data_IF_998295666766
#
_entry.id   IF_998295666766
#
_cell.length_a   1.000
_cell.length_b   1.000
_cell.length_c   1.000
_cell.angle_alpha   90.00
_cell.angle_beta   90.00
_cell.angle_gamma   90.00
#
_symmetry.space_group_name_H-M   'P 1'
#
loop_
_entity.id
_entity.type
_entity.pdbx_description
1 polymer ?
#
# COMPACT_ATOMS: atom_id res chain seq x y z
N UNK A 1 -5.57 -20.39 82.13
CA UNK A 1 -4.11 -20.16 80.93
C UNK A 1 -4.38 -20.96 79.53
N UNK A 2 -5.22 -20.58 78.72
CA UNK A 2 -5.44 -21.12 77.41
C UNK A 2 -4.86 -20.76 76.21
N UNK A 3 -4.05 -20.75 75.97
CA UNK A 3 -3.29 -20.67 74.68
C UNK A 3 -4.01 -20.93 73.38
N UNK A 4 -4.63 -19.76 72.49
CA UNK A 4 -4.93 -19.60 71.66
C UNK A 4 -4.28 -19.39 70.32
N UNK A 5 -3.84 -20.64 69.73
CA UNK A 5 -2.84 -20.55 68.19
C UNK A 5 -4.57 -19.89 67.33
N UNK A 6 -4.19 -19.06 66.73
CA UNK A 6 -5.03 -18.32 65.31
C UNK A 6 -3.71 -18.97 64.10
N UNK A 7 -4.23 -20.16 63.55
CA UNK A 7 -3.92 -21.01 62.53
C UNK A 7 -4.49 -19.29 60.89
N UNK A 8 -3.54 -18.70 60.61
CA UNK A 8 -3.62 -18.24 59.75
C UNK A 8 -3.54 -18.76 58.20
N UNK A 9 -4.42 -18.84 57.85
CA UNK A 9 -4.57 -19.12 56.44
C UNK A 9 -4.60 -18.77 55.19
N UNK A 10 -3.34 -18.12 54.65
CA UNK A 10 -3.20 -17.12 53.36
C UNK A 10 -3.80 -18.27 52.34
N UNK A 11 -4.85 -17.78 51.60
CA UNK A 11 -5.39 -18.53 50.53
C UNK A 11 -4.82 -17.50 49.34
N UNK A 12 -3.43 -18.43 48.49
CA UNK A 12 -3.26 -17.84 47.41
C UNK A 12 -4.30 -18.21 46.35
N UNK A 13 -5.11 -17.36 46.05
CA UNK A 13 -5.65 -17.31 44.59
C UNK A 13 -4.89 -16.78 43.80
N UNK A 14 -4.43 -18.01 42.56
CA UNK A 14 -3.79 -17.79 41.67
C UNK A 14 -4.86 -17.25 40.60
N UNK A 15 -5.27 -16.18 40.40
CA UNK A 15 -5.79 -15.75 39.44
C UNK A 15 -5.01 -16.32 37.96
N UNK A 16 -5.91 -16.78 37.29
CA UNK A 16 -5.49 -17.31 35.96
C UNK A 16 -5.73 -15.89 34.89
N UNK A 17 -5.23 -14.94 35.05
CA UNK A 17 -5.22 -14.30 33.74
C UNK A 17 -5.38 -14.76 31.94
N UNK A 18 -6.91 -14.98 31.68
CA UNK A 18 -7.21 -15.10 30.47
C UNK A 18 -6.09 -14.75 29.74
N UNK A 19 -5.25 -15.30 29.02
CA UNK A 19 -4.39 -15.42 27.33
C UNK A 19 -5.09 -15.39 26.62
N UNK A 20 -5.62 -14.08 26.80
CA UNK A 20 -5.85 -13.44 24.76
C UNK A 20 -4.50 -13.59 24.20
N UNK A 21 -5.42 -14.77 23.14
CA UNK A 21 -4.03 -15.45 22.02
C UNK A 21 -5.15 -14.90 21.21
N UNK A 22 -4.20 -13.05 21.01
CA UNK A 22 -4.96 -12.74 19.62
C UNK A 22 -4.23 -13.55 18.75
N UNK A 23 -5.58 -13.98 17.94
CA UNK A 23 -4.84 -14.41 16.89
C UNK A 23 -4.79 -13.33 15.92
N UNK A 24 -3.49 -13.63 15.36
CA UNK A 24 -2.51 -12.73 14.78
C UNK A 24 -3.33 -13.35 12.81
N UNK A 25 -4.03 -12.30 12.35
CA UNK A 25 -4.42 -12.77 11.46
C UNK A 25 -2.85 -12.42 10.33
N UNK A 26 -2.56 -13.34 9.29
CA UNK A 26 -1.78 -13.29 8.81
C UNK A 26 -2.47 -12.61 7.82
N UNK A 27 -2.59 -11.12 7.41
CA UNK A 27 -3.03 -10.54 6.26
C UNK A 27 -1.97 -9.23 6.17
N UNK A 28 -2.08 -9.02 5.25
CA UNK A 28 -1.18 -7.26 4.41
C UNK A 28 -2.42 -6.89 4.11
N UNK A 29 -2.53 -5.86 5.22
CA UNK A 29 -3.42 -4.53 5.58
C UNK A 29 -2.78 -3.75 4.37
N UNK A 30 -3.73 -2.63 3.90
CA UNK A 30 -3.43 -1.81 2.38
C UNK A 30 -4.24 -0.27 3.08
N UNK A 31 -4.12 0.87 4.04
CA UNK A 31 -4.87 2.10 4.12
C UNK A 31 -4.61 2.53 2.73
N UNK A 32 -5.93 3.10 1.93
CA UNK A 32 -5.17 4.22 1.03
C UNK A 32 -5.22 5.72 1.89
N UNK A 33 -4.35 6.66 1.20
CA UNK A 33 -4.02 7.93 1.85
C UNK A 33 -4.55 8.98 1.23
N UNK A 34 -4.83 8.83 -0.37
CA UNK A 34 -5.04 9.83 -1.01
C UNK A 34 -4.22 9.43 -2.30
N UNK A 35 -4.98 9.99 -3.32
CA UNK A 35 -4.10 10.18 -4.80
C UNK A 35 -3.69 9.05 -5.29
N UNK A 36 -2.40 8.23 -5.48
CA UNK A 36 -1.92 7.28 -5.56
C UNK A 36 -1.56 6.82 -4.31
N UNK A 37 -1.10 7.23 -3.32
CA UNK A 37 -0.55 7.17 -1.95
C UNK A 37 -1.43 6.22 -1.00
N UNK A 38 -0.51 4.68 -0.95
CA UNK A 38 -0.84 3.96 0.36
C UNK A 38 0.06 3.35 1.14
N UNK A 39 0.06 3.05 2.39
CA UNK A 39 0.17 2.56 3.06
C UNK A 39 -0.30 0.75 3.64
N UNK A 40 1.01 0.20 3.36
CA UNK A 40 1.21 -0.97 3.23
C UNK A 40 2.04 -1.50 4.52
N UNK A 41 1.10 -2.84 5.73
CA UNK A 41 1.95 -3.34 6.27
C UNK A 41 1.73 -5.22 6.62
N UNK A 42 2.16 -5.84 7.12
CA UNK A 42 2.16 -6.93 7.65
C UNK A 42 1.95 -7.20 9.13
N UNK A 43 2.22 -5.84 9.54
CA UNK A 43 3.21 -5.67 11.14
C UNK A 43 3.89 -5.99 11.20
N UNK A 44 5.03 -5.74 10.26
CA UNK A 44 6.46 -6.19 10.62
C UNK A 44 7.21 -5.42 9.83
N UNK A 45 6.80 -5.55 8.44
CA UNK A 45 7.89 -4.70 7.05
C UNK A 45 6.12 -3.32 6.76
N UNK A 46 6.80 -2.22 6.69
CA UNK A 46 5.90 -0.91 6.36
C UNK A 46 6.28 -0.43 5.30
N UNK A 47 5.78 -0.37 4.55
CA UNK A 47 5.43 -0.01 2.75
C UNK A 47 4.52 1.36 2.63
N UNK A 48 5.47 2.54 2.30
CA UNK A 48 5.06 3.92 1.71
C UNK A 48 4.82 3.77 0.09
N UNK A 49 3.68 3.75 -0.41
CA UNK A 49 3.58 3.93 -2.11
C UNK A 49 2.99 5.39 -2.25
N UNK A 50 3.82 5.72 -3.08
CA UNK A 50 3.20 7.35 -3.98
C UNK A 50 3.46 8.21 -2.61
N UNK A 51 3.99 8.09 -1.45
CA UNK A 51 3.93 9.07 0.21
C UNK A 51 5.25 8.92 0.40
N UNK A 52 5.42 10.37 1.25
CA UNK A 52 4.47 11.90 1.03
C UNK A 52 4.65 12.63 -0.51
N UNK A 53 3.71 13.03 -0.62
CA UNK A 53 3.16 13.67 -1.89
C UNK A 53 3.08 15.31 -1.31
N UNK A 54 2.80 16.06 -2.47
CA UNK A 54 2.26 17.60 -2.15
C UNK A 54 0.54 17.17 -2.01
N UNK A 55 0.19 17.29 -1.11
CA UNK A 55 -1.20 17.44 -0.67
C UNK A 55 -2.03 18.50 -1.57
N UNK A 56 -2.99 17.92 -2.50
CA UNK A 56 -3.63 18.83 -3.51
C UNK A 56 -3.25 19.15 -4.44
N UNK A 57 -2.34 18.86 -4.92
CA UNK A 57 -1.30 19.38 -6.04
C UNK A 57 -1.95 18.64 -6.95
N UNK A 58 -1.74 19.69 -8.05
CA UNK A 58 -2.94 19.58 -9.45
C UNK A 58 -4.54 19.31 -8.99
N UNK A 59 -4.89 19.83 -8.13
CA UNK A 59 -6.20 19.58 -7.28
C UNK A 59 -6.93 18.08 -7.44
N UNK A 60 -5.60 17.18 -7.30
CA UNK A 60 -6.18 15.98 -6.66
C UNK A 60 -5.95 15.75 -5.47
N UNK A 61 -6.55 14.78 -4.55
CA UNK A 61 -6.95 14.07 -3.30
C UNK A 61 -5.91 14.80 -2.02
N UNK A 62 -6.39 15.45 -1.60
CA UNK A 62 -5.66 16.02 -0.35
C UNK A 62 -5.48 14.78 0.30
N UNK A 63 -4.91 15.13 2.10
CA UNK A 63 -4.48 14.07 3.09
C UNK A 63 -4.39 14.84 4.01
N UNK A 64 -5.15 14.34 5.25
CA UNK A 64 -4.63 15.14 6.58
C UNK A 64 -3.76 14.97 6.80
N UNK A 65 -3.11 15.97 7.57
CA UNK A 65 -1.56 16.34 8.07
C UNK A 65 -1.06 15.50 9.17
N UNK A 66 -2.04 14.19 9.58
CA UNK A 66 -1.82 13.19 10.62
C UNK A 66 -0.91 11.98 10.07
N UNK A 67 -1.16 11.71 8.96
CA UNK A 67 -0.85 11.14 7.88
C UNK A 67 0.78 10.98 7.86
N UNK A 68 1.30 12.11 7.42
CA UNK A 68 2.76 12.70 7.74
C UNK A 68 3.21 12.31 9.12
N UNK A 69 2.37 12.58 10.00
CA UNK A 69 2.75 12.01 11.53
C UNK A 69 3.05 11.23 11.70
N UNK A 70 1.99 9.97 11.80
CA UNK A 70 2.05 8.63 11.47
C UNK A 70 3.17 7.66 10.63
N UNK A 71 3.74 8.58 10.01
CA UNK A 71 4.64 7.32 9.58
C UNK A 71 5.70 6.81 10.33
N UNK A 72 5.86 5.68 9.87
CA UNK A 72 6.51 4.85 10.88
C UNK A 72 8.02 4.62 10.34
N UNK A 73 8.55 4.41 11.63
CA UNK A 73 10.02 4.45 11.87
C UNK A 73 10.60 3.41 10.89
N UNK A 74 11.87 3.59 10.06
CA UNK A 74 12.50 2.76 9.20
C UNK A 74 11.27 1.56 7.88
N UNK A 75 10.39 2.67 7.99
CA UNK A 75 10.19 2.18 6.84
C UNK A 75 10.43 2.09 5.36
N UNK A 76 9.67 1.84 4.25
CA UNK A 76 10.01 1.45 3.28
C UNK A 76 9.21 2.35 1.95
N UNK A 77 10.35 3.16 1.56
CA UNK A 77 9.20 4.20 0.39
C UNK A 77 9.58 3.66 -0.52
N UNK A 78 8.63 3.83 -1.74
CA UNK A 78 8.47 3.22 -3.34
C UNK A 78 7.87 4.49 -4.31
N UNK A 79 8.21 5.07 -4.83
CA UNK A 79 7.87 6.02 -6.17
C UNK A 79 7.75 5.97 -7.45
N UNK A 80 6.85 5.35 -7.69
CA UNK A 80 6.51 5.50 -9.31
C UNK A 80 6.92 6.66 -10.14
N UNK A 81 7.05 7.81 -9.67
CA UNK A 81 8.08 8.68 -10.44
C UNK A 81 8.29 9.96 -9.64
N UNK A 82 8.46 11.21 -10.14
CA UNK A 82 8.60 12.26 -9.36
C UNK A 82 7.68 13.67 -9.48
N UNK A 83 6.37 13.15 -10.08
CA UNK A 83 5.48 14.43 -9.75
C UNK A 83 5.13 15.09 -8.59
N UNK A 84 4.45 16.19 -8.39
CA UNK A 84 4.64 16.91 -6.96
C UNK A 84 2.79 16.05 -6.45
N UNK A 85 2.37 15.23 -7.13
CA UNK A 85 0.99 14.58 -6.44
C UNK A 85 1.58 13.27 -6.26
N UNK A 86 2.79 12.85 -6.33
CA UNK A 86 3.05 11.05 -5.89
C UNK A 86 4.42 11.57 -4.74
N UNK A 87 5.57 12.46 -4.88
CA UNK A 87 6.73 12.39 -4.88
C UNK A 87 6.63 14.41 -3.98
N UNK A 88 6.80 14.35 -2.60
CA UNK A 88 8.04 15.38 -2.13
C UNK A 88 9.19 14.88 -1.47
N UNK A 89 9.93 15.63 -2.21
CA UNK A 89 11.21 15.14 -0.98
C UNK A 89 11.55 16.42 0.26
N UNK A 90 10.71 17.19 0.14
CA UNK A 90 10.65 18.33 1.72
C UNK A 90 10.55 17.85 2.62
N UNK A 91 9.18 16.91 2.57
CA UNK A 91 8.21 16.06 2.87
C UNK A 91 9.00 14.37 3.51
N UNK A 92 9.20 13.71 2.54
CA UNK A 92 10.00 12.63 2.63
C UNK A 92 11.65 12.65 3.55
N UNK A 93 12.49 14.31 3.31
CA UNK A 93 13.52 13.99 3.96
C UNK A 93 13.84 13.88 5.75
N UNK A 94 12.85 14.64 6.02
CA UNK A 94 12.88 14.02 7.79
C UNK A 94 12.89 12.47 8.03
N UNK A 95 12.16 11.73 7.62
CA UNK A 95 12.15 9.99 7.48
C UNK A 95 13.32 9.71 7.34
N UNK A 96 13.72 8.50 8.24
CA UNK A 96 14.94 7.49 8.08
C UNK A 96 13.99 6.22 6.92
N UNK A 97 14.46 5.68 6.97
CA UNK A 97 14.17 4.67 6.74
C UNK A 97 14.83 4.41 4.58
N UNK A 98 14.21 3.44 3.96
CA UNK A 98 14.88 2.84 2.18
C UNK A 98 13.75 3.55 1.47
N UNK A 99 14.87 4.19 0.75
CA UNK A 99 13.62 5.05 -0.76
C UNK A 99 14.43 4.85 -2.32
N UNK A 100 12.94 4.13 -2.29
CA UNK A 100 13.16 3.30 -4.05
C UNK A 100 12.56 4.48 -4.69
N UNK A 101 12.47 4.80 -6.18
CA UNK A 101 12.08 5.49 -7.09
C UNK A 101 12.79 5.43 -8.21
N UNK A 102 12.49 6.00 -9.34
CA UNK A 102 13.21 6.01 -10.51
C UNK A 102 14.34 6.63 -10.85
N UNK A 103 14.98 7.12 -9.67
CA UNK A 103 16.28 7.20 -9.19
C UNK A 103 17.09 6.29 -8.92
N UNK A 104 16.76 4.49 -8.23
CA UNK A 104 17.37 3.96 -7.92
C UNK A 104 16.92 2.53 -7.94
N UNK A 105 15.95 2.04 -8.88
CA UNK A 105 15.10 0.95 -9.54
C UNK A 105 16.34 0.19 -9.06
N UNK A 106 16.95 0.00 -9.61
CA UNK A 106 18.30 -1.11 -9.32
C UNK A 106 18.88 -1.59 -8.03
N UNK A 107 18.50 -0.93 -6.93
CA UNK A 107 19.16 -1.00 -5.66
C UNK A 107 17.68 -1.93 -4.89
N UNK A 108 16.56 -2.21 -5.64
CA UNK A 108 15.22 -2.89 -5.05
C UNK A 108 15.63 -4.25 -4.98
N UNK A 109 17.16 -5.04 -5.53
CA UNK A 109 17.51 -6.18 -5.33
C UNK A 109 17.48 -6.70 -3.76
N UNK A 110 18.19 -5.59 -3.44
CA UNK A 110 18.73 -5.27 -1.81
C UNK A 110 17.53 -5.96 -0.53
N UNK A 111 16.51 -5.27 -1.03
CA UNK A 111 15.54 -6.19 -0.39
C UNK A 111 15.17 -7.37 -0.17
N UNK A 112 15.20 -8.01 -1.85
CA UNK A 112 14.82 -9.56 -1.66
C UNK A 112 15.83 -10.42 -1.21
N UNK A 113 17.45 -9.72 -0.97
CA UNK A 113 18.32 -10.43 0.16
C UNK A 113 18.03 -10.30 1.57
N UNK A 114 17.16 -8.99 1.97
CA UNK A 114 16.59 -8.93 3.23
C UNK A 114 15.64 -9.75 3.91
N UNK A 115 14.35 -10.32 2.80
CA UNK A 115 13.20 -11.30 3.32
C UNK A 115 13.12 -12.39 1.84
N UNK A 116 13.20 -13.39 2.23
CA UNK A 116 12.55 -14.03 1.26
C UNK A 116 11.23 -13.51 0.58
N UNK A 117 10.23 -13.18 1.44
CA UNK A 117 8.75 -13.27 1.28
C UNK A 117 8.34 -11.77 0.81
N UNK A 118 9.27 -11.15 0.34
CA UNK A 118 8.89 -9.81 0.32
C UNK A 118 9.65 -9.08 -1.04
N UNK A 119 9.38 -9.10 -2.20
CA UNK A 119 9.94 -8.64 -3.21
C UNK A 119 9.75 -7.84 -3.70
N UNK A 120 10.13 -6.24 -4.71
CA UNK A 120 9.41 -5.33 -5.40
C UNK A 120 10.10 -5.69 -6.85
N UNK A 121 8.81 -5.81 -7.83
CA UNK A 121 9.73 -5.85 -9.34
C UNK A 121 9.21 -4.66 -10.18
N UNK A 122 10.22 -4.08 -10.42
CA UNK A 122 10.01 -2.68 -11.40
C UNK A 122 9.59 -2.59 -13.13
N UNK A 123 8.51 -2.15 -13.55
CA UNK A 123 8.34 -2.19 -14.98
C UNK A 123 9.01 -0.71 -15.42
N UNK A 124 9.57 -0.44 -16.15
CA UNK A 124 9.56 0.80 -16.82
C UNK A 124 8.12 0.88 -17.94
N UNK A 125 7.75 2.36 -17.86
CA UNK A 125 6.36 2.51 -17.98
C UNK A 125 6.75 3.52 -18.81
N UNK A 126 5.60 4.43 -19.67
CA UNK A 126 5.31 5.41 -20.24
C UNK A 126 4.44 6.34 -20.03
N UNK A 127 4.92 7.64 -19.27
CA UNK A 127 4.26 8.74 -18.87
C UNK A 127 4.51 9.94 -19.42
N UNK A 128 3.99 10.49 -20.20
CA UNK A 128 3.78 11.81 -20.85
C UNK A 128 2.86 12.48 -20.27
N UNK A 129 3.31 13.80 -20.08
CA UNK A 129 2.56 15.30 -19.74
C UNK A 129 2.83 15.68 -20.78
N UNK A 130 1.80 16.66 -21.67
CA UNK A 130 2.15 17.69 -22.97
C UNK A 130 3.52 17.11 -23.84
N UNK A 131 3.24 16.06 -23.87
CA UNK A 131 4.55 15.54 -25.01
C UNK A 131 5.88 15.42 -24.30
N UNK A 132 5.99 15.73 -22.80
CA UNK A 132 6.92 15.40 -22.07
C UNK A 132 6.84 14.52 -21.45
N UNK A 133 8.33 13.43 -21.77
CA UNK A 133 7.99 12.08 -21.34
C UNK A 133 9.15 12.21 -19.79
N UNK A 134 8.49 11.43 -18.45
CA UNK A 134 8.76 11.21 -17.62
C UNK A 134 9.41 9.86 -17.09
N UNK A 135 10.34 9.91 -16.63
CA UNK A 135 10.89 8.60 -15.83
C UNK A 135 10.05 7.82 -14.58
N UNK A 136 9.54 6.68 -15.22
CA UNK A 136 7.97 6.54 -14.46
C UNK A 136 8.27 4.90 -14.51
N UNK A 137 8.10 3.85 -13.41
CA UNK A 137 7.86 2.88 -13.27
C UNK A 137 6.48 2.26 -12.26
N UNK A 138 6.11 1.24 -13.31
CA UNK A 138 4.78 0.12 -12.69
C UNK A 138 5.59 -0.53 -11.81
N UNK A 139 5.20 -1.37 -10.75
CA UNK A 139 5.30 -2.32 -9.89
C UNK A 139 4.68 -3.29 -9.56
N UNK A 140 5.41 -4.43 -9.46
CA UNK A 140 4.94 -5.93 -9.18
C UNK A 140 5.12 -6.21 -7.44
N UNK A 141 4.38 -6.19 -6.47
CA UNK A 141 5.28 -6.54 -5.16
C UNK A 141 4.26 -7.86 -4.96
N UNK A 142 5.89 -9.03 -4.56
CA UNK A 142 4.91 -9.78 -4.21
C UNK A 142 5.61 -10.04 -2.44
N UNK A 143 4.44 -10.33 -1.89
CA UNK A 143 4.32 -10.24 -0.60
C UNK A 143 3.72 -11.44 0.11
N UNK A 144 4.58 -12.31 0.67
CA UNK A 144 3.98 -14.00 1.85
C UNK A 144 3.28 -14.65 0.31
N UNK A 145 3.68 -14.55 -1.15
CA UNK A 145 2.94 -15.13 -2.41
C UNK A 145 2.18 -14.02 -2.67
N UNK A 146 1.65 -13.35 -2.36
CA UNK A 146 0.57 -12.27 -2.79
C UNK A 146 0.93 -11.44 -4.22
N UNK A 147 0.68 -11.15 -4.60
CA UNK A 147 1.01 -10.16 -5.97
C UNK A 147 0.01 -9.12 -6.48
N UNK A 148 0.45 -8.36 -5.64
CA UNK A 148 0.15 -6.34 -5.89
C UNK A 148 0.45 -5.65 -7.51
N UNK A 149 -0.48 -5.65 -8.10
CA UNK A 149 0.45 -4.77 -9.03
C UNK A 149 0.47 -3.08 -8.68
N UNK A 150 1.10 -2.14 -9.06
CA UNK A 150 1.23 -0.89 -9.01
C UNK A 150 1.38 0.18 -10.01
N UNK A 151 0.24 0.80 -10.83
CA UNK A 151 0.36 1.24 -12.03
C UNK A 151 1.10 2.33 -11.85
N UNK A 152 1.16 2.95 -10.81
CA UNK A 152 1.54 4.50 -10.90
C UNK A 152 0.32 5.69 -11.94
N UNK A 153 1.08 6.20 -12.24
CA UNK A 153 0.67 7.36 -13.35
C UNK A 153 0.50 7.33 -15.38
N UNK A 154 0.50 5.81 -15.54
CA UNK A 154 0.58 5.39 -16.46
C UNK A 154 -0.61 5.17 -17.28
N UNK A 155 -0.43 5.18 -18.48
CA UNK A 155 -1.95 4.45 -19.19
C UNK A 155 -1.17 3.47 -20.14
N UNK A 156 0.18 3.01 -19.86
CA UNK A 156 0.38 1.93 -20.55
C UNK A 156 -0.09 0.60 -20.02
N UNK A 157 -0.51 -0.35 -20.97
CA UNK A 157 -1.23 -1.61 -20.70
C UNK A 157 -0.16 -2.52 -20.74
N UNK A 158 0.91 -2.32 -21.73
CA UNK A 158 1.70 -3.45 -22.12
C UNK A 158 2.18 -4.13 -20.81
N UNK A 159 2.55 -3.79 -19.53
CA UNK A 159 2.96 -4.53 -18.66
C UNK A 159 1.89 -5.36 -17.89
N UNK A 160 1.03 -5.13 -17.79
CA UNK A 160 -0.33 -5.53 -17.09
C UNK A 160 -0.43 -7.07 -17.93
N UNK A 161 -0.97 -6.79 -19.32
CA UNK A 161 -1.15 -7.80 -20.31
C UNK A 161 -0.64 -9.07 -19.81
N UNK A 162 0.89 -8.95 -19.50
CA UNK A 162 2.04 -10.43 -19.69
C UNK A 162 1.93 -10.74 -17.78
N UNK A 163 1.25 -10.23 -16.90
CA UNK A 163 0.98 -10.61 -15.08
C UNK A 163 0.14 -11.52 -15.53
N UNK A 164 0.25 -12.67 -14.37
CA UNK A 164 -1.16 -13.45 -14.15
C UNK A 164 -0.94 -13.37 -12.87
N UNK A 165 -2.06 -13.88 -12.33
CA UNK A 165 -2.34 -14.46 -11.05
C UNK A 165 -1.71 -13.22 -10.31
N UNK A 166 -2.45 -12.20 -9.79
CA UNK A 166 -2.31 -11.19 -9.28
C UNK A 166 -3.61 -10.77 -8.86
N UNK A 167 -3.52 -10.31 -6.53
CA UNK A 167 -4.46 -10.53 -6.06
C UNK A 167 -4.82 -9.37 -6.30
N UNK A 168 -4.12 -8.46 -6.09
CA UNK A 168 -4.45 -6.95 -6.32
C UNK A 168 -4.00 -6.44 -7.31
N UNK A 169 -4.77 -5.53 -8.63
CA UNK A 169 -4.31 -4.47 -9.16
C UNK A 169 -4.69 -3.15 -9.12
N UNK A 170 -3.83 -2.39 -8.26
CA UNK A 170 -3.90 -0.98 -8.38
C UNK A 170 -4.31 -0.08 -9.59
N UNK A 171 -4.24 0.81 -10.21
CA UNK A 171 -4.38 1.29 -11.62
C UNK A 171 -5.17 2.70 -11.56
N UNK A 172 -4.79 3.63 -12.38
CA UNK A 172 -5.70 5.46 -12.38
C UNK A 172 -6.51 4.76 -13.23
N UNK A 173 -7.76 5.91 -13.73
CA UNK A 173 -8.76 5.38 -14.31
C UNK A 173 -8.29 5.42 -15.59
N UNK A 174 -7.38 6.11 -16.55
CA UNK A 174 -7.38 6.19 -17.71
C UNK A 174 -6.35 4.69 -18.20
N UNK A 175 -5.84 4.30 -17.32
CA UNK A 175 -5.61 2.57 -17.66
C UNK A 175 -6.37 1.91 -17.87
N UNK A 176 -7.25 2.19 -16.54
CA UNK A 176 -8.49 0.94 -17.05
C UNK A 176 -9.04 1.33 -17.84
N UNK A 177 -9.81 2.64 -18.19
CA UNK A 177 -10.43 2.68 -19.47
C UNK A 177 -9.63 2.04 -20.64
N UNK A 178 -8.51 2.15 -21.01
CA UNK A 178 -7.44 1.48 -21.90
C UNK A 178 -7.53 0.05 -21.88
N UNK A 179 -7.74 -0.31 -21.07
CA UNK A 179 -7.85 -2.05 -20.73
C UNK A 179 -9.08 -2.27 -21.37
N UNK A 180 -10.40 -1.50 -20.34
CA UNK A 180 -11.59 -1.96 -21.17
C UNK A 180 -12.06 -1.63 -23.02
N UNK A 181 -11.37 -0.40 -23.69
CA UNK A 181 -11.87 0.05 -25.02
C UNK A 181 -10.96 -1.06 -25.62
N UNK A 182 -9.48 -1.22 -25.28
CA UNK A 182 -8.72 -2.93 -26.40
C UNK A 182 -9.79 -4.08 -26.13
N UNK A 183 -9.97 -3.78 -24.72
CA UNK A 183 -11.03 -5.47 -24.17
C UNK A 183 -10.16 -6.12 -23.77
N UNK A 184 -8.60 -5.98 -23.44
CA UNK A 184 -7.38 -6.40 -23.01
C UNK A 184 -8.13 -7.31 -21.22
N UNK A 185 -8.02 -8.54 -21.13
CA UNK A 185 -8.48 -9.20 -19.75
C UNK A 185 -7.16 -9.20 -18.97
N UNK A 186 -7.36 -8.73 -18.21
CA UNK A 186 -6.33 -8.63 -17.06
C UNK A 186 -6.75 -10.07 -15.54
N UNK A 187 -5.78 -11.02 -15.75
CA UNK A 187 -5.72 -12.14 -14.71
C UNK A 187 -5.48 -11.39 -13.24
N UNK A 188 -6.76 -10.78 -12.46
CA UNK A 188 -6.48 -9.98 -11.07
C UNK A 188 -7.74 -10.69 -10.49
N UNK A 189 -7.87 -11.09 -9.04
CA UNK A 189 -8.98 -11.06 -8.43
C UNK A 189 -9.64 -9.93 -8.25
N UNK A 190 -8.79 -8.62 -8.03
CA UNK A 190 -9.95 -7.33 -7.33
C UNK A 190 -8.56 -6.36 -7.95
N UNK A 191 -9.66 -5.16 -8.49
CA UNK A 191 -8.69 -4.38 -9.04
C UNK A 191 -9.36 -3.01 -7.82
N UNK A 192 -8.09 -2.48 -7.86
CA UNK A 192 -8.65 -0.89 -6.85
C UNK A 192 -8.43 0.20 -7.96
N UNK A 193 -8.88 1.13 -8.13
CA UNK A 193 -8.71 2.15 -9.08
C UNK A 193 -8.38 3.38 -8.12
N UNK A 194 -7.19 3.95 -8.14
CA UNK A 194 -6.98 5.30 -7.54
C UNK A 194 -6.94 6.40 -8.74
N UNK A 195 -6.29 7.60 -7.96
CA UNK A 195 -5.89 8.73 -8.64
C UNK A 195 -7.54 9.34 -9.28
N UNK A 196 -8.17 9.30 -8.24
CA UNK A 196 -9.35 10.03 -8.91
C UNK A 196 -9.46 11.53 -8.48
N UNK A 197 -10.09 12.39 -9.08
CA UNK A 197 -10.84 13.49 -8.54
C UNK A 197 -11.41 13.62 -7.59
N UNK A 198 -11.09 14.43 -6.60
CA UNK A 198 -12.09 14.35 -5.31
C UNK A 198 -14.12 14.31 -6.01
N UNK A 199 -14.16 15.23 -6.78
CA UNK A 199 -15.28 15.16 -8.14
C UNK A 199 -15.43 14.10 -8.42
N UNK A 200 -14.89 13.42 -9.07
CA UNK A 200 -14.74 12.35 -9.67
C UNK A 200 -16.38 11.51 -9.61
N UNK A 201 -16.98 11.22 -10.66
CA UNK A 201 -18.54 10.54 -10.81
C UNK A 201 -18.48 9.26 -10.91
N UNK A 202 -18.87 8.54 -10.00
CA UNK A 202 -18.22 7.18 -9.62
C UNK A 202 -19.71 6.16 -10.62
N UNK A 203 -19.80 5.15 -10.94
CA UNK A 203 -20.75 4.31 -11.57
C UNK A 203 -21.42 4.12 -11.08
N UNK A 204 -22.79 4.05 -11.16
CA UNK A 204 -24.17 3.86 -9.98
C UNK A 204 -23.79 2.13 -9.58
N UNK A 205 -23.31 1.14 -10.42
CA UNK A 205 -23.12 -0.13 -10.33
C UNK A 205 -21.56 -0.85 -10.54
N UNK A 206 -20.95 -0.84 -9.84
CA UNK A 206 -19.55 -1.56 -9.15
C UNK A 206 -19.61 -2.65 -9.58
N UNK A 207 -19.02 -3.75 -10.07
CA UNK A 207 -18.70 -4.88 -9.95
C UNK A 207 -18.03 -5.49 -9.25
N UNK A 208 -17.97 -5.96 -7.96
CA UNK A 208 -17.86 -6.83 -7.12
C UNK A 208 -16.19 -6.84 -6.50
N UNK A 209 -15.38 -7.19 -7.39
CA UNK A 209 -14.04 -6.82 -7.58
C UNK A 209 -13.38 -5.98 -8.17
N UNK A 210 -13.96 -4.45 -8.06
CA UNK A 210 -13.76 -3.39 -8.59
C UNK A 210 -13.62 -2.45 -7.08
N UNK A 211 -13.04 -2.01 -6.71
CA UNK A 211 -12.80 -1.11 -5.58
C UNK A 211 -12.23 0.79 -5.91
N UNK A 212 -13.20 1.54 -5.66
CA UNK A 212 -12.82 2.69 -6.12
C UNK A 212 -12.62 3.34 -4.68
N UNK A 213 -10.92 3.99 -4.97
CA UNK A 213 -10.25 4.48 -3.18
C UNK A 213 -10.71 6.38 -3.54
N UNK A 214 -11.61 6.73 -3.18
CA UNK A 214 -12.12 7.99 -3.09
C UNK A 214 -12.27 8.65 -1.48
N UNK A 215 -11.96 7.52 -0.89
CA UNK A 215 -11.82 8.09 0.30
C UNK A 215 -10.82 7.47 1.26
N UNK A 216 -10.40 8.80 1.97
CA UNK A 216 -9.26 8.91 2.72
C UNK A 216 -9.50 7.72 3.62
N UNK A 217 -8.89 6.68 4.12
CA UNK A 217 -8.30 6.08 5.49
C UNK A 217 -9.23 4.73 4.94
N UNK A 218 -9.85 4.17 4.25
CA UNK A 218 -10.10 2.80 2.82
C UNK A 218 -8.96 1.94 3.83
N UNK A 219 -9.96 0.82 3.89
CA UNK A 219 -8.52 -0.30 4.57
C UNK A 219 -9.04 -1.46 3.00
N UNK A 220 -8.34 -1.96 2.97
CA UNK A 220 -8.53 -3.47 1.93
C UNK A 220 -7.28 -4.51 2.70
N UNK A 221 -7.80 -5.68 2.60
CA UNK A 221 -6.82 -6.67 3.73
C UNK A 221 -6.57 -7.89 2.71
N UNK A 222 -5.09 -8.34 2.55
CA UNK A 222 -5.16 -9.72 1.46
C UNK A 222 -4.47 -10.55 3.17
N UNK A 223 -5.23 -11.61 2.75
CA UNK A 223 -4.92 -12.76 3.58
C UNK A 223 -3.73 -13.36 2.96
N UNK A 224 -2.95 -14.41 4.02
CA UNK A 224 -2.27 -14.99 3.46
C UNK A 224 -2.09 -16.50 4.55
N UNK A 225 -1.22 -17.69 4.18
CA UNK A 225 -1.44 -18.96 4.56
C UNK A 225 0.25 -18.89 5.43
#
# INVERSE_FOLDING_TARGET
MINFLTKLLLYFSIGLAPLFITSQTNEIQIKFIGNCGLFMTDGTINLYVDFPYKSGAYSYMEYENEEIEQIKENAIFLFTHKHADHYSYKLLKPFEGEKYGPWNVEELKELESKSLDFQIEPFRTEHKVYGISFKHYSYVITWHGKRIFLSGDTGDVEVIKSLKELDLAFMNPWMFMNLQNERIPVETKMFGIYHLYPNEKLPEKVPSNIIFLKEQGRQISISYE
#
